data_IF_802794400250
#
_entry.id   IF_802794400250
#
_cell.length_a   1.000
_cell.length_b   1.000
_cell.length_c   1.000
_cell.angle_alpha   90.00
_cell.angle_beta   90.00
_cell.angle_gamma   90.00
#
_symmetry.space_group_name_H-M   'P 1'
#
loop_
_entity.id
_entity.type
_entity.pdbx_description
1 polymer ?
#
# COMPACT_ATOMS: atom_id res chain seq x y z
N UNK A 1 46.24 12.83 -61.74
CA UNK A 1 46.24 12.04 -61.45
C UNK A 1 46.97 11.70 -59.95
N UNK A 2 47.16 11.90 -58.32
CA UNK A 2 46.02 11.23 -57.72
C UNK A 2 45.84 12.34 -56.26
N UNK A 3 44.52 12.48 -55.88
CA UNK A 3 44.75 12.97 -54.81
C UNK A 3 44.93 12.46 -53.45
N UNK A 4 45.46 12.94 -52.23
CA UNK A 4 45.44 12.04 -51.21
C UNK A 4 44.25 12.63 -50.18
N UNK A 5 43.34 11.92 -49.61
CA UNK A 5 42.76 12.41 -48.80
C UNK A 5 43.19 12.23 -47.80
N UNK A 6 43.53 13.12 -46.51
CA UNK A 6 43.58 12.56 -44.91
C UNK A 6 42.45 12.67 -44.52
N UNK A 7 41.88 11.58 -43.96
CA UNK A 7 40.69 11.22 -43.05
C UNK A 7 40.63 11.52 -42.07
N UNK A 8 39.95 12.63 -41.43
CA UNK A 8 39.56 13.02 -39.89
C UNK A 8 39.25 11.82 -39.12
N UNK A 9 39.35 10.75 -38.72
CA UNK A 9 38.59 10.06 -37.61
C UNK A 9 37.95 11.20 -36.60
N UNK A 10 36.77 11.19 -36.83
CA UNK A 10 36.11 11.81 -35.55
C UNK A 10 36.04 10.51 -34.11
N UNK A 11 36.68 10.82 -33.39
CA UNK A 11 36.56 10.34 -32.06
C UNK A 11 34.78 10.68 -31.21
N UNK A 12 34.54 9.77 -32.18
CA UNK A 12 32.98 9.66 -31.18
C UNK A 12 33.13 8.84 -29.78
N UNK A 13 33.44 10.25 -28.95
CA UNK A 13 32.95 9.82 -27.43
C UNK A 13 31.92 9.51 -27.12
N UNK A 14 31.73 7.85 -26.99
CA UNK A 14 30.23 7.43 -26.47
C UNK A 14 30.89 7.45 -24.95
N UNK A 15 29.36 8.75 -24.53
CA UNK A 15 29.63 8.47 -22.97
C UNK A 15 28.66 7.06 -22.50
N UNK A 16 29.04 6.26 -22.51
CA UNK A 16 28.09 4.91 -21.74
C UNK A 16 27.37 5.50 -19.82
N UNK A 17 26.73 5.88 -20.44
CA UNK A 17 25.64 6.01 -18.86
C UNK A 17 25.17 5.34 -18.66
N UNK A 18 26.22 4.92 -17.93
CA UNK A 18 25.68 3.35 -16.85
C UNK A 18 24.85 4.11 -15.81
N UNK A 19 23.53 3.83 -16.03
CA UNK A 19 23.01 4.28 -15.05
C UNK A 19 23.20 3.31 -13.85
N UNK A 20 23.92 3.73 -12.90
CA UNK A 20 23.95 3.18 -11.05
C UNK A 20 22.84 4.05 -10.56
N UNK A 21 21.29 3.04 -10.56
CA UNK A 21 20.26 2.99 -9.96
C UNK A 21 21.12 3.36 -8.21
N UNK A 22 20.88 4.60 -7.73
CA UNK A 22 21.50 4.44 -6.65
C UNK A 22 20.89 3.67 -5.67
N UNK A 23 21.39 3.02 -4.46
CA UNK A 23 21.25 2.24 -3.44
C UNK A 23 19.92 3.00 -2.63
N UNK A 24 18.65 2.84 -2.57
CA UNK A 24 17.43 3.77 -2.25
C UNK A 24 16.75 4.45 -3.48
N UNK A 25 16.80 4.12 -4.56
CA UNK A 25 15.55 4.11 -5.44
C UNK A 25 14.48 3.58 -5.32
N UNK A 26 13.41 3.99 -5.93
CA UNK A 26 11.89 3.08 -5.85
C UNK A 26 12.63 2.30 -7.35
N UNK A 27 12.09 1.10 -7.15
CA UNK A 27 12.55 0.48 -7.94
C UNK A 27 11.85 0.43 -9.43
N UNK A 28 12.11 0.15 -11.06
CA UNK A 28 11.20 0.78 -11.95
C UNK A 28 9.67 0.31 -12.09
N UNK A 29 9.34 -0.63 -11.71
CA UNK A 29 8.33 -1.43 -11.95
C UNK A 29 7.55 -0.83 -10.91
N UNK A 30 7.68 0.53 -10.16
CA UNK A 30 6.51 1.23 -9.44
C UNK A 30 6.80 2.25 -10.15
N UNK A 31 7.55 2.83 -10.90
CA UNK A 31 7.68 4.47 -11.21
C UNK A 31 5.87 4.56 -12.08
N UNK A 32 5.67 3.89 -12.68
CA UNK A 32 4.06 4.40 -13.29
C UNK A 32 3.35 3.49 -12.44
N UNK A 33 3.70 2.83 -11.52
CA UNK A 33 2.61 2.11 -10.77
C UNK A 33 1.38 2.81 -10.12
N UNK A 34 -0.04 2.34 -10.39
CA UNK A 34 -0.89 2.79 -9.42
C UNK A 34 -1.48 1.58 -8.46
N UNK A 35 -2.02 2.32 -7.69
CA UNK A 35 -2.25 3.48 -7.12
C UNK A 35 -0.82 4.58 -7.38
N UNK A 36 0.32 3.37 -6.94
CA UNK A 36 1.91 4.45 -6.95
C UNK A 36 2.73 4.17 -5.44
N UNK A 37 3.58 5.08 -5.26
CA UNK A 37 3.96 5.49 -3.50
C UNK A 37 3.61 6.73 -3.56
N UNK A 38 3.53 6.51 -1.83
CA UNK A 38 3.19 7.55 -1.14
C UNK A 38 4.52 7.55 -0.19
N UNK A 39 4.87 9.04 0.25
CA UNK A 39 5.79 8.55 1.58
C UNK A 39 5.57 9.50 2.55
N UNK A 40 6.14 9.61 3.93
CA UNK A 40 5.72 10.22 4.79
C UNK A 40 7.36 10.57 5.69
N UNK A 41 7.53 11.63 5.96
CA UNK A 41 8.41 11.78 6.76
C UNK A 41 8.03 11.59 8.64
N UNK A 42 8.58 11.41 9.15
CA UNK A 42 8.46 10.90 10.86
C UNK A 42 9.57 11.68 11.77
N UNK A 43 9.37 11.72 13.08
CA UNK A 43 10.88 11.83 13.85
C UNK A 43 10.68 10.12 14.27
N UNK A 44 11.68 9.71 14.67
CA UNK A 44 11.72 8.44 15.28
C UNK A 44 13.80 8.60 15.88
N UNK A 45 13.61 9.00 17.72
CA UNK A 45 14.59 8.71 18.08
C UNK A 45 15.11 10.15 17.52
N UNK A 46 14.65 10.94 17.62
CA UNK A 46 15.39 12.52 17.08
C UNK A 46 15.88 12.32 15.88
N UNK A 47 15.70 11.48 15.27
CA UNK A 47 15.77 11.48 13.67
C UNK A 47 14.84 11.63 13.09
N UNK A 48 14.95 12.36 11.82
CA UNK A 48 14.20 12.22 10.76
C UNK A 48 14.34 11.42 9.64
N UNK A 49 13.54 10.61 9.97
CA UNK A 49 13.23 9.27 8.85
C UNK A 49 12.00 9.25 7.66
N UNK A 50 12.14 9.28 6.43
CA UNK A 50 11.34 8.76 5.49
C UNK A 50 11.07 7.79 5.67
N UNK A 51 9.83 7.19 5.62
CA UNK A 51 9.01 5.78 4.96
C UNK A 51 8.47 5.93 4.03
N UNK A 52 8.20 4.86 3.01
CA UNK A 52 7.93 5.03 1.28
C UNK A 52 7.33 3.67 1.23
N UNK A 53 5.86 3.62 1.29
CA UNK A 53 5.29 2.03 0.08
C UNK A 53 4.26 2.70 -0.70
N UNK A 54 4.83 1.65 -1.84
CA UNK A 54 4.45 1.53 -2.83
C UNK A 54 3.51 0.35 -3.76
N UNK A 55 2.39 0.90 -3.97
CA UNK A 55 1.38 -0.31 -4.50
C UNK A 55 0.98 -0.54 -6.10
N UNK A 56 1.44 -1.50 -6.40
CA UNK A 56 0.99 -1.43 -8.03
C UNK A 56 -0.16 -2.65 -8.24
N UNK A 57 -1.04 -2.24 -8.71
CA UNK A 57 -2.48 -3.23 -9.12
C UNK A 57 -2.11 -3.74 -10.22
N UNK A 58 -2.23 -4.96 -10.50
CA UNK A 58 -2.38 -5.84 -11.61
C UNK A 58 -3.38 -6.40 -11.79
N UNK A 59 -4.28 -5.90 -12.82
CA UNK A 59 -5.77 -6.72 -13.21
C UNK A 59 -5.89 -8.26 -13.27
N UNK A 60 -6.60 -8.88 -12.84
CA UNK A 60 -6.56 -10.19 -12.73
C UNK A 60 -5.60 -11.03 -11.67
N UNK A 61 -4.91 -9.73 -10.94
CA UNK A 61 -3.39 -10.76 -10.15
C UNK A 61 -3.38 -9.89 -8.67
N UNK A 62 -2.74 -10.49 -8.27
CA UNK A 62 -2.10 -9.86 -6.82
C UNK A 62 -1.20 -8.76 -6.85
N UNK A 63 -1.55 -7.22 -5.97
CA UNK A 63 -1.31 -6.15 -6.43
C UNK A 63 0.30 -6.30 -6.10
N UNK A 64 1.32 -5.94 -6.46
CA UNK A 64 2.91 -5.94 -5.60
C UNK A 64 3.05 -4.71 -4.62
N UNK A 65 3.27 -4.82 -3.59
CA UNK A 65 3.95 -3.94 -2.41
C UNK A 65 5.56 -3.88 -2.37
N UNK A 66 5.55 -2.44 -1.91
CA UNK A 66 7.01 -2.28 -1.70
C UNK A 66 6.98 -1.00 -0.10
N UNK A 67 7.81 -1.72 0.92
CA UNK A 67 7.73 -0.44 1.84
C UNK A 67 9.00 -0.29 2.26
N UNK A 68 9.44 1.00 2.63
CA UNK A 68 10.53 1.18 2.97
C UNK A 68 10.81 2.25 3.92
N UNK A 69 11.81 2.13 4.91
CA UNK A 69 12.03 3.60 6.02
C UNK A 69 13.74 3.58 5.37
N UNK A 70 13.65 5.03 5.17
CA UNK A 70 14.83 5.38 4.01
C UNK A 70 15.02 5.00 3.62
N UNK A 71 16.61 4.31 3.00
CA UNK A 71 16.83 2.86 2.10
C UNK A 71 17.09 1.43 2.16
N UNK A 72 16.29 1.53 3.43
CA UNK A 72 16.32 -0.52 3.42
C UNK A 72 14.63 -0.23 3.54
N UNK A 73 14.62 -1.78 2.35
CA UNK A 73 13.54 -2.46 2.17
C UNK A 73 13.00 -3.25 3.57
N UNK A 74 11.80 -3.07 3.98
CA UNK A 74 11.14 -4.03 5.14
C UNK A 74 9.97 -4.89 4.84
N UNK A 75 9.72 -4.96 3.42
CA UNK A 75 8.49 -5.80 2.85
C UNK A 75 8.54 -5.31 1.28
N UNK A 76 8.53 -6.26 0.62
CA UNK A 76 8.70 -6.61 -0.82
C UNK A 76 8.13 -8.02 -1.35
N UNK A 77 6.76 -7.92 -1.71
CA UNK A 77 6.06 -9.05 -1.87
C UNK A 77 4.43 -8.43 -2.45
N UNK A 78 3.69 -9.24 -2.57
CA UNK A 78 2.23 -8.97 -2.98
C UNK A 78 1.19 -9.61 -1.80
N UNK A 79 -0.40 -9.60 -1.84
CA UNK A 79 -1.48 -9.70 -1.73
C UNK A 79 -2.09 -11.27 -1.90
N UNK A 80 -1.14 -11.49 -2.39
CA UNK A 80 -1.66 -12.92 -2.28
C UNK A 80 -1.82 -13.89 -0.99
N UNK A 81 -0.97 -13.52 0.05
CA UNK A 81 -1.37 -13.57 1.35
C UNK A 81 -2.02 -12.17 1.86
N UNK A 82 -1.63 -11.79 3.38
CA UNK A 82 -1.84 -10.63 4.06
C UNK A 82 -0.15 -10.42 3.75
N UNK A 83 -0.53 -8.82 3.48
CA UNK A 83 0.55 -7.63 3.55
C UNK A 83 0.94 -7.38 4.99
N UNK A 84 1.79 -8.30 5.23
CA UNK A 84 2.50 -8.11 6.57
C UNK A 84 3.93 -7.35 6.90
N UNK A 85 3.96 -6.42 7.27
CA UNK A 85 5.32 -6.05 7.84
C UNK A 85 6.28 -6.57 9.29
N UNK A 86 7.07 -7.28 9.29
CA UNK A 86 7.54 -7.75 10.05
C UNK A 86 9.18 -7.56 10.13
N UNK A 87 9.79 -7.01 10.33
CA UNK A 87 11.30 -6.61 10.10
C UNK A 87 12.25 -5.71 11.31
N UNK A 88 13.21 -5.46 10.78
CA UNK A 88 13.85 -4.40 12.25
C UNK A 88 14.81 -3.21 11.39
N UNK A 89 14.69 -2.11 12.09
CA UNK A 89 15.58 -0.71 11.21
C UNK A 89 16.08 -0.32 12.45
N UNK A 90 17.40 -0.39 12.53
CA UNK A 90 18.54 0.46 13.33
C UNK A 90 18.36 -0.66 14.58
N UNK A 91 17.90 -2.02 14.32
CA UNK A 91 17.81 -3.09 15.98
C UNK A 91 16.48 -2.59 16.05
N UNK A 92 15.63 -1.92 16.19
CA UNK A 92 14.34 -1.43 16.76
C UNK A 92 13.40 -2.43 15.55
N UNK A 93 12.17 -3.70 16.53
CA UNK A 93 11.40 -4.08 15.52
C UNK A 93 10.36 -2.93 14.45
N UNK A 94 10.37 -3.80 13.54
CA UNK A 94 9.13 -2.82 12.39
C UNK A 94 7.65 -3.75 12.23
N UNK A 95 6.78 -2.96 12.85
CA UNK A 95 5.47 -3.60 12.33
C UNK A 95 4.38 -2.93 11.66
N UNK A 96 3.87 -3.73 11.13
CA UNK A 96 2.99 -2.90 10.53
C UNK A 96 2.09 -4.21 8.79
N UNK A 97 1.56 -3.25 7.89
CA UNK A 97 1.02 -3.79 6.88
C UNK A 97 -0.01 -2.75 6.15
N UNK A 98 -0.36 -3.38 5.27
CA UNK A 98 -1.24 -2.92 4.26
C UNK A 98 -2.91 -3.20 3.99
N UNK A 99 -3.86 -2.85 4.79
CA UNK A 99 -5.28 -3.19 4.98
C UNK A 99 -6.02 -2.81 4.03
N UNK A 100 -7.28 -3.73 3.38
CA UNK A 100 -8.39 -3.43 2.91
C UNK A 100 -9.12 -2.38 3.39
N UNK A 101 -9.59 -1.12 3.28
CA UNK A 101 -10.59 -0.64 4.02
C UNK A 101 -12.08 -0.88 2.89
N UNK A 102 -13.00 -1.61 4.40
CA UNK A 102 -14.45 -2.65 3.63
C UNK A 102 -15.25 -1.32 3.20
N UNK A 103 -16.32 -0.98 2.24
CA UNK A 103 -17.27 -0.39 2.38
C UNK A 103 -18.27 -1.44 2.36
N UNK A 104 -19.22 -1.35 3.07
CA UNK A 104 -20.80 -2.78 2.99
C UNK A 104 -21.94 -1.64 1.82
N UNK A 105 -22.42 -1.80 1.27
CA UNK A 105 -23.12 -1.55 0.17
C UNK A 105 -24.09 -2.65 0.01
N UNK A 106 -25.30 -1.93 -0.28
CA UNK A 106 -26.72 -2.80 -0.68
C UNK A 106 -26.41 -2.83 -2.60
N UNK A 107 -27.24 -2.90 -3.26
CA UNK A 107 -27.70 -3.09 -4.63
C UNK A 107 -27.78 -1.73 -4.94
N UNK A 108 -27.45 -1.37 -6.09
CA UNK A 108 -27.58 0.08 -6.60
C UNK A 108 -26.19 1.00 -5.82
N UNK A 109 -24.84 0.32 -4.86
CA UNK A 109 -23.92 0.86 -4.58
C UNK A 109 -24.73 1.90 -3.16
N UNK A 110 -25.49 1.80 -2.86
CA UNK A 110 -26.30 2.32 -1.80
C UNK A 110 -25.15 2.10 -0.48
N UNK A 111 -24.88 2.90 0.55
CA UNK A 111 -24.18 2.27 1.89
C UNK A 111 -25.06 2.02 2.60
N UNK A 112 -24.96 0.44 3.38
CA UNK A 112 -25.95 -0.24 4.29
C UNK A 112 -26.08 0.69 5.43
N UNK A 113 -27.70 0.74 5.94
CA UNK A 113 -27.86 0.98 6.99
C UNK A 113 -27.36 0.60 8.11
N UNK A 114 -26.34 1.64 9.12
CA UNK A 114 -25.60 0.75 10.61
C UNK A 114 -26.68 0.01 10.99
N UNK A 115 -28.34 0.19 10.97
CA UNK A 115 -28.59 -0.86 11.80
C UNK A 115 -29.10 -2.16 11.49
N UNK A 116 -28.46 -2.67 10.28
CA UNK A 116 -28.28 -3.36 9.46
C UNK A 116 -27.37 -4.56 9.40
N UNK A 117 -27.05 -3.82 10.80
CA UNK A 117 -25.04 -5.22 10.40
C UNK A 117 -25.12 -5.55 12.01
N UNK A 118 -25.02 -6.83 11.86
CA UNK A 118 -24.83 -7.69 13.15
C UNK A 118 -23.92 -6.59 14.06
N UNK A 119 -24.02 -6.76 15.32
CA UNK A 119 -23.31 -6.59 16.24
C UNK A 119 -21.41 -6.87 16.30
N UNK A 120 -21.80 -8.13 16.44
CA UNK A 120 -20.21 -8.75 15.92
C UNK A 120 -19.30 -8.22 14.92
N UNK A 121 -20.15 -7.83 13.78
CA UNK A 121 -19.37 -7.06 12.92
C UNK A 121 -19.08 -5.73 13.35
N UNK A 122 -20.00 -5.16 13.54
CA UNK A 122 -20.26 -3.79 14.25
C UNK A 122 -18.75 -3.54 15.50
N UNK A 123 -18.53 -4.10 16.30
CA UNK A 123 -17.61 -4.15 17.10
C UNK A 123 -15.91 -4.58 16.69
N UNK A 124 -16.06 -5.86 16.35
CA UNK A 124 -14.49 -6.34 15.56
C UNK A 124 -14.11 -5.01 15.04
N UNK A 125 -14.89 -5.10 13.76
CA UNK A 125 -14.65 -3.83 12.49
C UNK A 125 -14.54 -2.43 12.73
N UNK A 126 -14.91 -2.12 14.29
CA UNK A 126 -15.12 -0.53 14.70
C UNK A 126 -16.02 0.10 13.63
N UNK A 127 -17.08 -0.58 12.77
CA UNK A 127 -17.94 0.27 12.03
C UNK A 127 -18.46 1.37 13.61
N UNK A 128 -18.69 2.46 12.61
CA UNK A 128 -19.29 3.70 13.44
C UNK A 128 -21.15 4.15 12.63
N UNK A 129 -21.90 4.35 13.09
CA UNK A 129 -23.01 5.26 12.67
C UNK A 129 -22.25 6.59 12.05
N UNK A 130 -22.74 7.03 10.52
CA UNK A 130 -22.78 8.13 10.11
C UNK A 130 -24.08 9.26 9.85
N UNK A 131 -23.52 10.16 10.17
CA UNK A 131 -25.18 11.17 10.79
C UNK A 131 -26.56 11.17 9.85
N UNK A 132 -26.18 10.32 9.19
CA UNK A 132 -27.00 10.14 7.91
C UNK A 132 -27.76 8.58 7.95
N UNK A 133 -27.40 7.96 9.08
CA UNK A 133 -27.60 6.25 9.52
C UNK A 133 -27.25 5.64 8.55
N UNK A 134 -26.09 6.29 8.31
CA UNK A 134 -25.46 4.79 7.19
C UNK A 134 -24.13 4.51 7.96
N UNK A 135 -23.33 3.02 7.65
CA UNK A 135 -22.49 2.31 8.48
C UNK A 135 -21.35 3.40 7.19
N UNK A 136 -20.32 3.64 7.82
CA UNK A 136 -18.58 3.93 8.00
C UNK A 136 -18.07 2.80 7.11
N UNK A 137 -17.49 3.10 6.66
CA UNK A 137 -16.11 2.50 6.00
C UNK A 137 -15.15 1.86 6.71
N UNK A 138 -14.40 0.58 7.00
CA UNK A 138 -13.78 0.40 7.78
C UNK A 138 -12.20 -0.64 7.51
N UNK A 139 -11.70 -0.68 8.67
CA UNK A 139 -10.35 -1.46 8.05
C UNK A 139 -10.34 -2.97 7.94
N UNK A 140 -10.43 -3.91 7.57
CA UNK A 140 -10.77 -5.21 7.73
C UNK A 140 -9.35 -5.79 8.20
N UNK A 141 -8.51 -5.03 9.57
CA UNK A 141 -7.15 -5.44 10.57
C UNK A 141 -7.86 -6.87 11.14
N UNK A 142 -7.12 -7.33 11.89
CA UNK A 142 -6.82 -8.69 11.95
C UNK A 142 -7.90 -9.08 12.57
N UNK A 143 -8.32 -8.35 13.77
CA UNK A 143 -9.46 -8.91 14.60
C UNK A 143 -11.48 -8.99 14.13
N UNK A 144 -10.96 -7.79 12.94
CA UNK A 144 -12.29 -7.82 11.60
C UNK A 144 -12.38 -9.06 11.24
N UNK A 145 -11.11 -9.73 10.33
CA UNK A 145 -10.66 -10.57 9.45
C UNK A 145 -11.22 -11.31 10.10
N UNK A 146 -11.17 -11.76 10.97
CA UNK A 146 -11.32 -13.12 12.63
C UNK A 146 -13.41 -13.18 12.01
N UNK A 147 -14.01 -12.09 11.89
CA UNK A 147 -15.67 -12.76 12.21
C UNK A 147 -16.72 -12.00 10.96
N UNK A 148 -15.08 -11.72 10.15
CA UNK A 148 -15.89 -10.70 8.60
C UNK A 148 -16.56 -11.36 8.09
N UNK A 149 -16.08 -12.74 7.21
CA UNK A 149 -16.66 -13.37 6.30
C UNK A 149 -18.39 -13.96 7.10
N UNK A 150 -18.19 -14.84 8.49
CA UNK A 150 -18.70 -15.16 9.23
C UNK A 150 -20.13 -14.39 9.44
N UNK A 151 -19.99 -12.89 9.61
CA UNK A 151 -20.90 -12.06 9.76
C UNK A 151 -21.46 -11.56 8.57
N UNK A 152 -20.65 -11.53 7.55
CA UNK A 152 -21.12 -10.81 6.55
C UNK A 152 -22.17 -12.14 5.65
N UNK A 153 -21.95 -13.30 5.74
CA UNK A 153 -22.30 -14.52 4.96
C UNK A 153 -23.88 -14.26 5.19
N UNK A 154 -24.48 -14.05 6.08
CA UNK A 154 -25.88 -14.33 5.95
C UNK A 154 -26.76 -13.01 5.65
N UNK A 155 -25.70 -11.99 4.80
CA UNK A 155 -26.37 -10.77 4.27
C UNK A 155 -26.42 -10.75 3.20
N UNK A 156 -24.76 -12.26 2.46
CA UNK A 156 -24.88 -12.01 0.88
C UNK A 156 -26.33 -12.38 0.24
N UNK A 157 -26.17 -11.57 -0.86
CA UNK A 157 -27.49 -11.35 -2.01
C UNK A 157 -27.94 -10.22 -1.66
N UNK A 158 -28.03 -9.42 -0.89
CA UNK A 158 -28.05 -8.03 -0.41
C UNK A 158 -27.06 -6.92 0.09
N UNK A 159 -26.19 -7.81 0.45
CA UNK A 159 -25.19 -6.90 1.34
C UNK A 159 -23.56 -7.29 0.03
N UNK A 160 -23.28 -6.53 -0.36
CA UNK A 160 -21.81 -6.32 -0.75
C UNK A 160 -20.32 -5.80 -0.20
N UNK A 161 -19.62 -6.51 0.34
CA UNK A 161 -18.19 -5.77 0.28
C UNK A 161 -17.47 -5.37 -0.78
N UNK A 162 -17.29 -3.95 -0.85
CA UNK A 162 -16.21 -3.46 -2.06
C UNK A 162 -15.04 -3.07 -1.22
N UNK A 163 -13.51 -3.15 -1.66
CA UNK A 163 -12.85 -2.84 -1.28
C UNK A 163 -12.66 -1.41 -1.96
N UNK A 164 -12.78 -0.03 -1.06
CA UNK A 164 -12.41 1.09 -1.57
C UNK A 164 -11.02 2.41 -1.23
N UNK A 165 -10.29 1.38 -0.51
CA UNK A 165 -9.24 1.40 -0.78
C UNK A 165 -8.37 0.81 0.25
N UNK A 166 -6.53 0.58 0.55
CA UNK A 166 -5.73 -0.09 0.94
C UNK A 166 -5.06 0.82 1.88
N UNK A 167 -4.98 0.80 3.71
CA UNK A 167 -4.84 1.69 4.80
C UNK A 167 -3.05 0.89 4.51
N UNK A 168 -2.25 1.56 4.59
CA UNK A 168 -0.69 1.01 4.97
C UNK A 168 -0.63 1.71 6.20
N UNK A 169 0.51 1.05 7.07
CA UNK A 169 0.59 1.31 8.43
C UNK A 169 2.38 0.83 8.62
N UNK A 170 3.05 1.34 9.08
CA UNK A 170 4.20 1.31 9.46
C UNK A 170 4.46 1.95 10.83
N UNK A 171 4.85 0.86 11.78
CA UNK A 171 5.38 1.24 13.33
C UNK A 171 6.97 0.52 13.60
N UNK A 172 7.65 1.62 14.28
CA UNK A 172 8.66 1.41 14.52
C UNK A 172 9.05 1.51 16.43
N UNK A 173 9.05 -0.25 16.73
CA UNK A 173 8.18 -0.17 18.09
C UNK A 173 6.81 0.17 17.98
N UNK A 174 6.44 1.02 19.05
CA UNK A 174 5.07 1.64 18.89
C UNK A 174 5.44 2.98 18.23
N UNK A 175 5.94 3.72 18.06
CA UNK A 175 5.64 4.80 17.32
C UNK A 175 5.26 4.53 15.54
N UNK A 176 4.07 5.36 15.52
CA UNK A 176 3.65 5.01 13.78
C UNK A 176 4.67 6.24 13.28
N UNK A 177 4.91 6.02 12.35
CA UNK A 177 5.93 6.38 11.09
C UNK A 177 5.89 6.27 9.91
N UNK A 178 4.67 6.39 9.47
CA UNK A 178 3.65 5.79 8.36
C UNK A 178 2.37 5.62 8.06
N UNK A 179 1.36 6.53 7.91
CA UNK A 179 -0.13 6.50 7.78
C UNK A 179 -0.93 6.71 6.73
N UNK A 180 -1.02 6.01 5.35
CA UNK A 180 -1.46 6.29 4.15
C UNK A 180 -2.33 5.31 3.52
N UNK A 181 -3.49 5.84 3.07
CA UNK A 181 -4.83 5.68 2.15
C UNK A 181 -4.13 5.70 0.85
N UNK A 182 -4.40 4.19 -0.25
CA UNK A 182 -3.92 4.53 -1.45
C UNK A 182 -5.51 3.82 -1.82
N UNK A 183 -5.92 4.51 -2.93
CA UNK A 183 -7.34 4.51 -3.42
C UNK A 183 -7.41 3.00 -4.75
N UNK A 184 -7.82 2.00 -4.42
CA UNK A 184 -8.22 0.72 -5.44
C UNK A 184 -9.01 1.10 -6.64
#
# INVERSE_FOLDING_TARGET
MKKKIFGIISLLTIMIFVGCAKKGDIPREFSTAKPGCKSQTANFKGKSIQSTVCIKKILFKPSHYLAKIGDKIIFSGNDYTKVVFDSKYENSSVSGGCNATVKLSTSGNKTIAFSKLPDELVKACKIKELANGQSSSFMKDENCDKVFYKAVAPLLGTVYPTEASRQCIIKIEDSEVYNQSFPL
#
